data_IF_270670700936
#
_entry.id   IF_270670700936
#
_cell.length_a   1.000
_cell.length_b   1.000
_cell.length_c   1.000
_cell.angle_alpha   90.00
_cell.angle_beta   90.00
_cell.angle_gamma   90.00
#
_symmetry.space_group_name_H-M   'P 1'
#
loop_
_entity.id
_entity.type
_entity.pdbx_description
1 polymer ?
#
# COMPACT_ATOMS: atom_id res chain seq x y z
N UNK A 1 17.43 26.54 -1.22
CA UNK A 1 16.67 26.05 -1.93
C UNK A 1 15.51 25.45 -1.09
N UNK A 2 14.68 25.91 -0.77
CA UNK A 2 13.49 25.10 -0.07
C UNK A 2 12.27 24.50 -0.57
N UNK A 3 12.20 23.32 -0.82
CA UNK A 3 10.77 22.76 -0.93
C UNK A 3 9.82 22.21 -0.15
N UNK A 4 9.08 22.93 0.03
CA UNK A 4 8.25 23.01 0.76
C UNK A 4 7.17 22.30 0.13
N UNK A 5 7.90 20.83 0.54
CA UNK A 5 6.30 19.43 -0.21
C UNK A 5 5.30 20.05 0.43
N UNK A 6 4.29 20.13 0.11
CA UNK A 6 3.02 19.98 0.75
C UNK A 6 2.12 19.18 0.32
N UNK A 7 2.08 18.16 1.10
CA UNK A 7 1.35 16.93 1.61
C UNK A 7 0.07 16.92 1.55
N UNK A 8 -0.58 16.45 0.72
CA UNK A 8 -2.65 17.02 1.01
C UNK A 8 -2.80 15.84 1.45
N UNK A 9 -3.99 15.65 2.02
CA UNK A 9 -4.52 14.32 2.37
C UNK A 9 -4.91 13.29 1.07
N UNK A 10 -4.41 11.73 1.13
CA UNK A 10 -4.29 10.84 0.17
C UNK A 10 -3.34 11.25 -0.72
N UNK A 11 -2.26 11.84 -0.75
CA UNK A 11 -1.12 11.99 -1.68
C UNK A 11 -0.07 10.99 -1.18
N UNK A 12 0.03 10.59 -0.03
CA UNK A 12 1.03 9.22 0.79
C UNK A 12 0.39 8.35 1.46
N UNK A 13 0.31 7.25 0.48
CA UNK A 13 0.03 6.07 1.48
C UNK A 13 1.10 4.78 1.95
N UNK A 14 0.95 4.02 2.94
CA UNK A 14 1.75 3.26 3.55
C UNK A 14 0.58 1.76 3.02
N UNK A 15 1.64 0.94 2.37
CA UNK A 15 0.79 -0.46 2.50
C UNK A 15 1.35 -1.27 3.43
N UNK A 16 1.33 -2.79 3.97
CA UNK A 16 1.52 -3.47 4.96
C UNK A 16 0.82 -4.70 5.24
N UNK A 17 1.14 -5.76 4.81
CA UNK A 17 0.78 -7.04 5.37
C UNK A 17 0.54 -7.44 6.80
N UNK A 18 -0.68 -7.82 7.32
CA UNK A 18 -0.40 -8.00 8.66
C UNK A 18 -0.78 -9.72 8.91
N UNK A 19 -0.25 -10.30 9.50
CA UNK A 19 -0.57 -12.21 9.94
C UNK A 19 0.62 -12.72 9.37
N UNK A 20 0.89 -14.17 9.62
CA UNK A 20 -1.09 -14.92 9.32
C UNK A 20 -1.40 -14.88 10.98
N UNK A 21 -2.41 -14.73 10.93
CA UNK A 21 -3.54 -15.11 11.97
C UNK A 21 -4.46 -16.62 11.81
N UNK A 22 -5.19 -16.60 12.93
CA UNK A 22 -5.62 -17.73 12.92
C UNK A 22 -6.93 -17.79 11.62
N UNK A 23 -7.32 -18.89 11.30
CA UNK A 23 -8.22 -18.73 9.98
C UNK A 23 -9.38 -18.52 10.62
N UNK A 24 -9.96 -17.45 9.77
CA UNK A 24 -11.83 -17.14 10.29
C UNK A 24 -11.96 -16.78 8.91
N UNK A 25 -13.27 -17.47 8.47
CA UNK A 25 -13.58 -17.44 7.40
C UNK A 25 -12.84 -18.14 5.86
N UNK A 26 -11.41 -18.40 6.26
CA UNK A 26 -10.57 -18.70 5.18
C UNK A 26 -9.25 -17.22 5.13
N UNK A 27 -9.54 -16.62 6.18
CA UNK A 27 -8.80 -15.53 6.19
C UNK A 27 -7.71 -15.91 7.03
N UNK A 28 -6.17 -15.79 6.50
CA UNK A 28 -5.43 -15.43 7.51
C UNK A 28 -4.74 -14.15 7.86
N UNK A 29 -5.00 -12.84 6.63
CA UNK A 29 -3.78 -12.32 6.36
C UNK A 29 -5.14 -10.96 6.06
N UNK A 30 -4.01 -9.71 6.75
CA UNK A 30 -5.15 -8.41 6.29
C UNK A 30 -4.44 -7.79 5.45
N UNK A 31 -4.49 -6.94 4.44
CA UNK A 31 -3.35 -6.20 3.55
C UNK A 31 -4.28 -4.43 4.47
N UNK A 32 -3.43 -3.69 5.13
CA UNK A 32 -3.53 -2.04 5.98
C UNK A 32 -3.22 -1.23 4.69
N UNK A 33 -4.19 -0.22 4.20
CA UNK A 33 -3.35 0.82 3.83
C UNK A 33 -3.64 2.43 4.42
N UNK A 34 -2.64 2.75 4.83
CA UNK A 34 -2.52 3.98 5.61
C UNK A 34 -2.30 5.04 5.13
N UNK A 35 -3.37 6.60 4.80
CA UNK A 35 -2.80 7.75 4.38
C UNK A 35 -2.31 8.34 5.47
N UNK A 36 -0.48 8.90 5.02
CA UNK A 36 -0.35 9.64 6.02
C UNK A 36 -0.77 10.40 6.69
N UNK A 37 -1.52 11.36 5.83
CA UNK A 37 -2.04 12.71 6.27
C UNK A 37 -2.86 12.77 6.97
N UNK A 38 -3.94 11.96 7.03
CA UNK A 38 -5.13 12.03 7.88
C UNK A 38 -5.57 10.61 8.42
N UNK A 39 -4.05 9.71 8.34
CA UNK A 39 -4.29 8.37 9.37
C UNK A 39 -6.08 7.63 8.98
N UNK A 40 -6.21 7.63 7.98
CA UNK A 40 -7.49 6.95 7.14
C UNK A 40 -6.64 5.61 7.35
N UNK A 41 -7.38 4.65 7.15
CA UNK A 41 -7.52 3.41 7.26
C UNK A 41 -8.30 2.53 6.09
N UNK A 42 -7.88 1.95 4.90
CA UNK A 42 -8.23 0.69 4.33
C UNK A 42 -7.90 -0.41 4.87
N UNK A 43 -8.58 -1.48 4.78
CA UNK A 43 -8.03 -2.74 5.13
C UNK A 43 -9.04 -3.45 4.17
N UNK A 44 -8.20 -4.81 3.93
CA UNK A 44 -9.02 -6.47 3.35
C UNK A 44 -8.48 -7.30 3.61
N UNK A 45 -9.23 -7.83 4.34
CA UNK A 45 -8.83 -9.59 4.47
C UNK A 45 -8.49 -10.75 3.84
N UNK A 46 -7.29 -11.30 3.47
CA UNK A 46 -7.15 -11.84 2.30
C UNK A 46 -6.37 -13.19 2.83
N UNK A 47 -6.50 -14.15 2.10
CA UNK A 47 -6.19 -15.37 2.70
C UNK A 47 -4.28 -15.71 2.25
N UNK A 48 -3.64 -15.08 1.52
CA UNK A 48 -2.60 -14.73 1.71
C UNK A 48 -1.65 -13.79 0.71
N UNK A 49 -0.45 -13.18 1.42
CA UNK A 49 0.15 -12.00 1.20
C UNK A 49 0.35 -12.44 0.16
N UNK A 50 0.23 -11.51 -0.77
CA UNK A 50 0.23 -11.96 -2.47
C UNK A 50 0.30 -10.33 -3.05
N UNK A 51 1.18 -10.17 -4.42
CA UNK A 51 0.77 -9.33 -4.98
C UNK A 51 -0.94 -8.53 -5.79
N UNK A 52 -1.52 -10.24 -6.14
CA UNK A 52 -2.71 -9.72 -6.31
C UNK A 52 -3.76 -9.01 -5.82
N UNK A 53 -3.78 -9.14 -4.51
CA UNK A 53 -4.57 -8.59 -3.15
C UNK A 53 -3.98 -7.13 -3.61
N UNK A 54 -2.73 -7.13 -3.42
CA UNK A 54 -1.85 -5.15 -3.19
C UNK A 54 -2.22 -4.79 -4.71
N UNK A 55 -2.31 -5.24 -5.72
CA UNK A 55 -3.09 -4.71 -7.12
C UNK A 55 -4.71 -4.43 -6.79
N UNK A 56 -5.16 -5.33 -6.22
CA UNK A 56 -7.03 -5.15 -6.35
C UNK A 56 -7.21 -4.27 -5.45
N UNK A 57 -6.19 -3.77 -4.41
CA UNK A 57 -6.42 -2.56 -3.17
C UNK A 57 -6.46 -1.08 -4.09
N UNK A 58 -4.95 -1.10 -4.35
CA UNK A 58 -4.26 0.01 -5.02
C UNK A 58 -5.37 0.43 -5.95
N UNK A 59 -5.36 -0.23 -6.78
CA UNK A 59 -6.66 -0.06 -7.93
C UNK A 59 -8.26 -0.03 -7.75
N UNK A 60 -8.85 -0.63 -7.33
CA UNK A 60 -10.16 -0.98 -6.98
C UNK A 60 -10.46 0.00 -5.10
N UNK A 61 -10.10 0.37 -4.56
CA UNK A 61 -10.32 1.30 -3.68
C UNK A 61 -9.39 2.10 -3.72
N UNK A 62 -8.02 2.58 -3.59
CA UNK A 62 -7.48 3.55 -3.46
C UNK A 62 -7.57 4.73 -4.74
N UNK A 63 -7.02 3.66 -5.70
CA UNK A 63 -7.22 5.22 -7.01
C UNK A 63 -9.08 4.94 -7.34
N UNK A 64 -10.01 4.47 -7.20
CA UNK A 64 -11.24 4.56 -6.94
C UNK A 64 -11.51 5.75 -6.46
N UNK A 65 -11.31 5.37 -5.10
CA UNK A 65 -12.07 6.18 -4.30
C UNK A 65 -11.16 7.13 -3.74
N UNK A 66 -10.24 7.50 -4.30
CA UNK A 66 -9.27 8.62 -3.45
C UNK A 66 -8.06 9.04 -4.26
N UNK A 67 -8.21 8.48 -5.96
CA UNK A 67 -7.15 9.19 -6.88
C UNK A 67 -6.22 8.59 -6.63
N UNK A 68 -5.39 9.09 -7.80
CA UNK A 68 -3.67 8.18 -7.92
C UNK A 68 -3.05 9.05 -6.83
N UNK A 69 -2.05 8.02 -5.95
CA UNK A 69 -1.53 9.33 -4.94
C UNK A 69 -0.60 9.56 -5.52
N UNK A 70 0.83 10.53 -5.11
CA UNK A 70 1.62 10.83 -5.63
C UNK A 70 2.79 9.43 -4.88
N UNK A 71 2.78 9.20 -3.71
CA UNK A 71 3.68 8.03 -3.03
C UNK A 71 2.96 7.18 -2.65
N UNK A 72 3.52 5.66 -2.69
CA UNK A 72 3.17 4.19 -1.96
C UNK A 72 4.40 4.42 -1.30
N UNK A 73 4.42 3.79 -0.25
CA UNK A 73 4.83 3.36 0.74
C UNK A 73 4.91 2.18 1.59
N UNK A 74 6.27 1.12 1.33
CA UNK A 74 5.71 -0.49 1.48
C UNK A 74 7.23 -0.92 1.62
N UNK A 75 7.27 -1.95 2.89
CA UNK A 75 8.12 -2.89 3.06
C UNK A 75 9.16 -3.48 1.82
N UNK A 76 9.87 -4.62 1.69
CA UNK A 76 10.59 -4.68 0.67
C UNK A 76 10.27 -6.11 0.56
N UNK A 77 9.03 -6.35 0.73
CA UNK A 77 7.96 -7.96 0.57
C UNK A 77 8.27 -8.13 -0.74
N UNK A 78 7.95 -9.60 -1.16
CA UNK A 78 8.17 -9.67 -2.77
C UNK A 78 6.57 -9.46 -3.23
N UNK A 79 5.26 -9.43 -2.22
CA UNK A 79 3.99 -9.23 -2.43
C UNK A 79 3.96 -7.77 -3.38
N UNK A 80 5.13 -6.83 -2.90
CA UNK A 80 5.32 -5.49 -3.19
C UNK A 80 6.44 -5.03 -4.36
N UNK A 81 7.28 -5.70 -4.23
CA UNK A 81 8.86 -5.77 -5.38
C UNK A 81 8.10 -6.69 -6.56
N UNK A 82 6.56 -7.42 -6.46
CA UNK A 82 6.44 -7.99 -7.60
C UNK A 82 6.28 -7.59 -9.16
N UNK A 83 6.45 -7.68 -10.17
CA UNK A 83 6.91 -6.95 -11.36
C UNK A 83 5.30 -6.51 -11.64
N UNK A 84 4.89 -7.05 -11.91
CA UNK A 84 3.44 -6.42 -12.01
C UNK A 84 2.82 -5.25 -11.33
N UNK A 85 3.13 -5.96 -9.76
CA UNK A 85 2.41 -4.46 -8.58
C UNK A 85 3.47 -3.15 -9.30
N UNK A 86 4.68 -3.36 -9.43
CA UNK A 86 5.36 -1.95 -9.76
C UNK A 86 5.37 -1.53 -11.33
N UNK A 87 4.81 -2.29 -12.08
CA UNK A 87 4.43 -2.02 -13.39
C UNK A 87 3.09 -1.51 -13.42
N UNK A 88 1.88 -1.41 -12.12
CA UNK A 88 0.96 -0.69 -12.38
C UNK A 88 1.42 0.67 -11.74
N UNK A 89 2.52 0.98 -10.79
CA UNK A 89 2.59 2.02 -9.62
C UNK A 89 3.25 2.98 -10.82
N UNK A 90 4.26 2.21 -11.61
CA UNK A 90 5.06 3.50 -13.25
C UNK A 90 3.69 3.60 -13.75
N UNK A 91 3.17 2.93 -14.21
CA UNK A 91 2.30 3.33 -15.63
C UNK A 91 1.30 4.41 -14.85
N UNK A 92 1.09 4.72 -13.20
CA UNK A 92 0.05 5.75 -13.55
C UNK A 92 1.02 6.58 -12.53
N UNK A 93 2.16 6.53 -12.85
CA UNK A 93 3.50 7.31 -12.09
C UNK A 93 3.21 7.46 -10.80
N UNK A 94 3.19 6.89 -9.74
CA UNK A 94 3.32 6.49 -8.67
C UNK A 94 4.89 6.49 -7.68
N UNK A 95 5.18 7.01 -7.07
CA UNK A 95 6.63 6.79 -6.42
C UNK A 95 6.53 5.83 -5.51
N UNK A 96 6.99 4.83 -6.01
CA UNK A 96 7.10 3.90 -4.82
C UNK A 96 8.86 3.84 -3.57
N UNK A 97 8.29 3.83 -2.94
CA UNK A 97 9.16 4.11 -1.85
C UNK A 97 9.14 3.23 -0.74
N UNK A 98 10.65 2.16 -0.37
CA UNK A 98 10.66 0.97 0.17
C UNK A 98 11.31 1.49 1.57
N UNK A 99 10.40 1.29 2.30
CA UNK A 99 10.91 1.48 3.58
C UNK A 99 11.43 0.38 4.35
N UNK A 100 13.07 0.90 4.68
CA UNK A 100 13.32 -0.15 6.17
C UNK A 100 12.79 -0.54 6.92
N UNK A 101 12.55 -2.20 7.47
CA UNK A 101 11.96 -2.22 8.78
C UNK A 101 12.87 -1.34 9.66
N UNK A 102 11.94 -0.96 10.48
CA UNK A 102 12.49 -0.01 11.90
C UNK A 102 13.47 -0.94 12.46
N UNK A 103 14.45 -0.94 13.17
CA UNK A 103 15.51 -1.46 13.89
C UNK A 103 15.43 -0.12 15.22
N UNK A 104 15.14 -0.47 16.48
CA UNK A 104 15.16 0.48 17.49
C UNK A 104 16.90 0.55 17.99
#
# INVERSE_FOLDING_TARGET
MNYSLVIEPFDVWGFDYMGPFPASNGYTHILVAVDYVTKWVEAIPTSSADHNTSIKLLNEVIFARFGVPRYLITDGGSHFIHGAFRKMLAKYDVNHRIASAYHP
#
